data_IF_361540603042
#
_entry.id   IF_361540603042
#
_cell.length_a   1.000
_cell.length_b   1.000
_cell.length_c   1.000
_cell.angle_alpha   90.00
_cell.angle_beta   90.00
_cell.angle_gamma   90.00
#
_symmetry.space_group_name_H-M   'P 1'
#
loop_
_entity.id
_entity.type
_entity.pdbx_description
1 polymer ?
#
# COMPACT_ATOMS: atom_id res chain seq x y z
N UNK A 1 17.40 43.25 3.26
CA UNK A 1 17.55 41.60 3.57
C UNK A 1 16.51 41.55 3.33
N UNK A 2 16.06 40.51 2.39
CA UNK A 2 15.02 39.31 2.09
C UNK A 2 14.73 38.50 2.96
N UNK A 3 14.21 37.98 3.40
CA UNK A 3 14.08 36.82 4.62
C UNK A 3 13.35 36.03 3.64
N UNK A 4 13.85 35.10 3.05
CA UNK A 4 13.04 34.07 2.55
C UNK A 4 12.91 32.90 3.59
N UNK A 5 11.80 33.89 4.20
CA UNK A 5 10.86 32.15 4.54
C UNK A 5 10.90 31.37 4.06
N UNK A 6 11.79 30.39 4.73
CA UNK A 6 11.35 28.95 4.34
C UNK A 6 10.02 28.26 3.97
N UNK A 7 9.15 28.26 3.03
CA UNK A 7 8.18 27.48 2.68
C UNK A 7 8.28 25.79 3.18
N UNK A 8 8.83 25.49 4.03
CA UNK A 8 8.37 24.28 4.40
C UNK A 8 6.95 23.90 4.44
N UNK A 9 6.52 24.17 2.84
CA UNK A 9 5.38 23.08 3.00
C UNK A 9 5.48 21.94 3.86
N UNK A 10 5.05 21.84 4.89
CA UNK A 10 4.89 20.28 5.72
C UNK A 10 4.16 19.37 4.55
N UNK A 11 4.85 18.72 3.74
CA UNK A 11 3.53 17.65 2.88
C UNK A 11 2.72 17.39 4.28
N UNK A 12 1.18 17.25 3.78
CA UNK A 12 0.44 16.95 4.36
C UNK A 12 0.19 15.31 4.77
N UNK A 13 0.65 14.85 5.46
CA UNK A 13 0.72 13.40 5.74
C UNK A 13 -0.73 12.86 5.42
N UNK A 14 -0.46 12.12 4.45
CA UNK A 14 -1.87 11.26 3.78
C UNK A 14 -2.34 10.15 4.31
N UNK A 15 -3.18 9.86 4.65
CA UNK A 15 -3.67 8.66 5.71
C UNK A 15 -4.47 8.02 4.30
N UNK A 16 -3.96 6.57 4.80
CA UNK A 16 -4.81 5.56 3.24
C UNK A 16 -5.39 5.08 4.24
N UNK A 17 -6.65 4.60 3.75
CA UNK A 17 -7.85 3.76 4.53
C UNK A 17 -8.13 2.63 3.41
N UNK A 18 -7.68 1.82 3.90
CA UNK A 18 -8.15 0.29 2.49
C UNK A 18 -9.34 -0.56 3.56
N UNK A 19 -9.90 -0.74 2.46
CA UNK A 19 -11.34 -1.86 2.50
C UNK A 19 -10.62 -2.99 1.80
N UNK A 20 -11.35 -4.30 1.88
CA UNK A 20 -11.55 -5.20 1.11
C UNK A 20 -12.80 -6.04 1.16
N UNK A 21 -13.58 -6.17 0.03
CA UNK A 21 -14.81 -6.10 -0.47
C UNK A 21 -14.70 -7.42 -1.16
N UNK A 22 -16.20 -8.29 -0.68
CA UNK A 22 -16.29 -9.74 -1.86
C UNK A 22 -17.53 -9.47 -2.02
N UNK A 23 -17.43 -10.28 -3.40
CA UNK A 23 -19.05 -9.97 -3.90
C UNK A 23 -19.79 -11.67 -3.47
N UNK A 24 -21.34 -11.10 -3.28
CA UNK A 24 -22.34 -12.62 -2.92
C UNK A 24 -21.71 -13.32 -4.86
N UNK A 25 -22.16 -15.16 -4.44
CA UNK A 25 -21.96 -15.62 -5.71
C UNK A 25 -22.83 -15.35 -6.79
N UNK A 26 -22.12 -14.72 -8.14
CA UNK A 26 -22.47 -14.53 -9.16
C UNK A 26 -22.61 -13.14 -9.32
N UNK A 27 -22.64 -12.20 -8.37
CA UNK A 27 -23.43 -10.64 -8.56
C UNK A 27 -21.75 -10.03 -8.67
N UNK A 28 -20.74 -10.75 -9.24
CA UNK A 28 -19.21 -9.85 -8.65
C UNK A 28 -18.98 -8.56 -9.89
N UNK A 29 -19.48 -9.22 -11.04
CA UNK A 29 -20.42 -8.04 -12.28
C UNK A 29 -20.74 -6.66 -11.73
N UNK A 30 -22.18 -6.83 -11.04
CA UNK A 30 -23.10 -6.09 -10.81
C UNK A 30 -21.71 -5.16 -9.35
N UNK A 31 -20.84 -5.90 -8.29
CA UNK A 31 -20.70 -5.02 -7.53
C UNK A 31 -19.38 -4.13 -8.22
N UNK A 32 -18.62 -5.00 -8.61
CA UNK A 32 -17.76 -3.63 -9.94
C UNK A 32 -18.26 -2.84 -10.04
N UNK A 33 -19.17 -2.58 -11.46
CA UNK A 33 -20.05 -1.92 -11.87
C UNK A 33 -20.84 -1.04 -11.10
N UNK A 34 -20.93 -1.35 -9.71
CA UNK A 34 -21.46 0.15 -8.55
C UNK A 34 -20.37 0.40 -7.94
N UNK A 35 -18.78 0.00 -7.69
CA UNK A 35 -17.85 0.80 -7.83
C UNK A 35 -17.39 1.90 -8.68
N UNK A 36 -17.26 1.23 -10.15
CA UNK A 36 -16.90 1.82 -11.28
C UNK A 36 -17.73 3.21 -11.52
N UNK A 37 -18.93 3.46 -11.34
CA UNK A 37 -19.70 4.22 -11.36
C UNK A 37 -19.63 5.09 -10.00
N UNK A 38 -19.23 4.50 -8.77
CA UNK A 38 -19.09 5.17 -7.76
C UNK A 38 -17.79 6.34 -7.62
N UNK A 39 -16.83 5.60 -8.25
CA UNK A 39 -15.43 6.20 -8.64
C UNK A 39 -15.33 7.36 -9.58
N UNK A 40 -16.43 7.00 -11.04
CA UNK A 40 -16.89 8.15 -11.98
C UNK A 40 -16.94 9.16 -11.46
N UNK A 41 -18.23 9.06 -10.55
CA UNK A 41 -19.48 10.30 -10.15
C UNK A 41 -18.37 11.16 -8.88
N UNK A 42 -17.55 10.33 -7.99
CA UNK A 42 -17.07 11.23 -7.31
C UNK A 42 -15.78 11.48 -6.23
N UNK A 43 -15.05 10.21 -7.22
CA UNK A 43 -13.17 10.72 -7.17
C UNK A 43 -12.60 10.62 -8.63
N UNK A 44 -13.43 10.98 -9.84
CA UNK A 44 -12.77 11.09 -10.29
C UNK A 44 -13.06 12.65 -11.03
N UNK A 45 -11.67 13.59 -11.63
CA UNK A 45 -12.34 15.17 -12.31
C UNK A 45 -12.14 15.62 -11.06
N UNK A 46 -12.02 17.39 -11.46
CA UNK A 46 -11.50 18.47 -10.45
C UNK A 46 -12.62 18.61 -9.15
N UNK A 47 -13.35 18.08 -9.53
CA UNK A 47 -14.57 18.06 -8.00
C UNK A 47 -14.49 16.68 -7.23
N UNK A 48 -12.95 15.80 -7.47
CA UNK A 48 -12.96 14.83 -6.81
C UNK A 48 -12.53 14.44 -5.26
N UNK A 49 -13.80 14.24 -4.32
CA UNK A 49 -13.73 14.06 -3.02
C UNK A 49 -12.28 13.59 -2.25
N UNK A 50 -11.32 12.91 -2.63
CA UNK A 50 -10.40 12.15 -2.65
C UNK A 50 -10.36 11.31 -3.44
N UNK A 51 -8.62 10.49 -4.37
CA UNK A 51 -8.20 9.87 -4.83
C UNK A 51 -8.54 8.04 -4.25
N UNK A 52 -9.22 7.48 -4.91
CA UNK A 52 -9.22 6.29 -4.94
C UNK A 52 -8.63 5.18 -5.69
N UNK A 53 -7.62 4.14 -5.62
CA UNK A 53 -6.71 2.89 -6.00
C UNK A 53 -7.74 1.98 -5.56
N UNK A 54 -7.99 0.92 -6.75
CA UNK A 54 -9.21 -0.34 -6.19
C UNK A 54 -7.97 -1.39 -7.03
N UNK A 55 -7.60 -2.79 -6.43
CA UNK A 55 -7.16 -3.94 -6.21
C UNK A 55 -7.89 -4.98 -6.45
N UNK A 56 -7.46 -6.20 -7.54
CA UNK A 56 -8.20 -7.48 -7.06
C UNK A 56 -7.01 -7.99 -6.55
N UNK A 57 -6.99 -9.00 -4.96
CA UNK A 57 -6.48 -9.86 -4.60
C UNK A 57 -6.61 -10.84 -5.87
N UNK A 58 -5.25 -11.79 -6.35
CA UNK A 58 -4.76 -12.52 -7.05
C UNK A 58 -4.53 -13.91 -6.41
N UNK A 59 -3.63 -13.62 -5.24
CA UNK A 59 -3.40 -14.65 -4.42
C UNK A 59 -3.70 -14.81 -2.89
N UNK A 60 -3.15 -15.37 -1.97
CA UNK A 60 -3.44 -15.66 -0.60
C UNK A 60 -4.89 -15.59 -0.08
N UNK A 61 -4.98 -15.22 1.36
CA UNK A 61 -6.69 -15.66 1.80
C UNK A 61 -7.25 -14.68 1.19
N UNK A 62 -6.88 -13.44 0.51
CA UNK A 62 -8.40 -12.58 0.20
C UNK A 62 -8.40 -12.99 -1.33
N UNK A 63 -7.84 -14.14 -1.94
CA UNK A 63 -8.67 -14.10 -3.54
C UNK A 63 -9.58 -13.94 -3.72
N UNK A 64 -9.86 -12.91 -5.24
CA UNK A 64 -10.91 -12.37 -5.42
C UNK A 64 -11.67 -11.59 -4.84
N UNK A 65 -11.31 -10.98 -3.75
CA UNK A 65 -11.61 -9.70 -3.26
C UNK A 65 -11.08 -8.55 -3.43
N UNK A 66 -11.46 -6.95 -4.07
CA UNK A 66 -11.90 -6.45 -4.17
C UNK A 66 -11.38 -5.08 -3.03
N UNK A 67 -10.36 -4.97 -2.90
CA UNK A 67 -9.43 -4.11 -2.08
C UNK A 67 -9.83 -2.20 -2.91
N UNK A 68 -10.70 -1.43 -1.93
CA UNK A 68 -10.31 0.00 -2.19
C UNK A 68 -9.43 0.55 -1.20
N UNK A 69 -8.70 1.39 -1.87
CA UNK A 69 -7.73 2.38 -1.13
C UNK A 69 -7.88 3.64 -0.95
N UNK A 70 -8.15 4.49 -0.48
CA UNK A 70 -8.70 6.06 -0.33
C UNK A 70 -7.25 6.53 -0.12
N UNK A 71 -6.83 7.47 -0.78
CA UNK A 71 -5.62 8.58 0.29
C UNK A 71 -6.07 10.02 0.21
N UNK A 72 -6.29 10.21 1.97
CA UNK A 72 -7.06 11.53 2.18
C UNK A 72 -5.66 12.11 3.46
N UNK A 73 -5.98 13.42 3.14
CA UNK A 73 -5.19 14.04 4.35
C UNK A 73 -5.82 14.11 5.32
N UNK A 74 -5.63 14.51 6.73
CA UNK A 74 -5.84 14.25 8.36
C UNK A 74 -6.90 15.08 7.98
N UNK A 75 -7.47 16.76 7.50
CA UNK A 75 -8.16 17.62 7.45
C UNK A 75 -9.45 17.33 6.27
N UNK A 76 -9.12 16.55 5.48
CA UNK A 76 -10.06 15.95 4.41
C UNK A 76 -10.66 14.65 5.58
N UNK A 77 -10.29 13.87 6.35
CA UNK A 77 -10.67 12.59 7.09
C UNK A 77 -11.81 13.61 8.25
N UNK A 78 -11.19 15.06 8.87
CA UNK A 78 -12.13 15.53 9.48
C UNK A 78 -13.15 16.48 9.22
N UNK A 79 -13.15 16.50 7.76
CA UNK A 79 -14.04 17.41 7.24
C UNK A 79 -15.50 16.25 6.21
N UNK A 80 -14.85 15.26 6.28
CA UNK A 80 -15.31 14.62 5.05
C UNK A 80 -16.78 14.48 5.66
N UNK A 81 -18.13 14.85 4.42
CA UNK A 81 -19.33 14.31 5.19
C UNK A 81 -20.32 14.36 3.99
N UNK A 82 -19.42 13.19 3.28
CA UNK A 82 -20.33 13.41 1.68
C UNK A 82 -21.45 12.05 1.77
N UNK A 83 -22.73 12.35 2.35
CA UNK A 83 -23.82 12.17 2.46
C UNK A 83 -24.13 11.20 1.15
N UNK A 84 -24.14 12.38 -0.04
CA UNK A 84 -24.51 11.76 -1.18
C UNK A 84 -23.83 10.31 -1.74
N UNK A 85 -22.52 10.36 -1.56
CA UNK A 85 -21.49 9.30 -1.61
C UNK A 85 -21.53 7.84 -1.23
N UNK A 86 -21.60 8.36 0.24
CA UNK A 86 -22.42 7.03 1.46
C UNK A 86 -23.64 6.13 0.94
N UNK A 87 -24.37 7.29 0.24
CA UNK A 87 -26.19 6.52 -0.13
C UNK A 87 -25.66 6.02 -1.49
N UNK A 88 -24.97 6.56 -2.02
CA UNK A 88 -24.68 6.10 -3.65
C UNK A 88 -24.43 4.19 -3.48
N UNK A 89 -23.27 4.14 -2.65
CA UNK A 89 -22.15 3.00 -2.25
C UNK A 89 -23.42 2.14 -1.94
N UNK A 90 -23.94 2.26 -0.63
CA UNK A 90 -24.85 1.64 0.00
C UNK A 90 -26.53 1.14 -1.12
N UNK A 91 -26.88 2.12 -2.30
CA UNK A 91 -27.72 1.36 -2.90
C UNK A 91 -27.23 0.73 -4.19
N UNK A 92 -25.80 0.99 -4.60
CA UNK A 92 -25.22 0.00 -6.20
C UNK A 92 -24.27 -0.69 -5.37
N UNK A 93 -23.68 -1.21 -4.29
CA UNK A 93 -22.51 -2.04 -4.20
C UNK A 93 -23.01 -2.57 -3.30
N UNK A 94 -23.00 -2.30 -2.27
CA UNK A 94 -23.22 -3.44 -0.95
C UNK A 94 -24.55 -4.17 -0.87
N UNK A 95 -25.82 -3.86 -2.00
CA UNK A 95 -26.12 -4.95 -2.18
C UNK A 95 -26.09 -6.40 -2.88
N UNK A 96 -25.08 -6.08 -3.44
CA UNK A 96 -24.28 -7.57 -4.02
C UNK A 96 -22.88 -7.79 -3.67
N UNK A 97 -22.45 -6.96 -2.01
CA UNK A 97 -21.47 -7.32 -1.64
C UNK A 97 -22.09 -8.64 -0.29
N UNK A 98 -20.72 -9.18 -0.19
CA UNK A 98 -20.85 -10.50 0.86
C UNK A 98 -20.42 -9.84 2.39
N UNK A 99 -21.32 -9.56 3.21
CA UNK A 99 -21.31 -8.46 4.78
C UNK A 99 -20.12 -9.19 5.47
N UNK A 100 -20.79 -10.71 5.25
CA UNK A 100 -19.94 -11.50 6.49
C UNK A 100 -18.60 -11.94 6.20
N UNK A 101 -17.93 -11.40 4.87
CA UNK A 101 -16.95 -11.41 4.46
C UNK A 101 -15.58 -10.20 4.03
N UNK A 102 -16.29 -8.61 4.37
CA UNK A 102 -15.71 -7.92 4.55
C UNK A 102 -14.62 -7.16 5.47
N UNK A 103 -13.69 -7.23 4.90
CA UNK A 103 -12.66 -7.12 6.14
C UNK A 103 -12.69 -5.14 5.88
N UNK A 104 -13.06 -4.73 7.01
CA UNK A 104 -13.02 -3.25 7.77
C UNK A 104 -11.79 -2.66 7.05
N UNK A 105 -12.21 -1.25 7.90
CA UNK A 105 -11.28 -0.59 7.52
C UNK A 105 -10.05 -0.62 8.20
N UNK A 106 -9.03 -0.16 7.67
CA UNK A 106 -7.44 -0.41 8.25
C UNK A 106 -6.70 0.64 7.45
N UNK A 107 -6.31 1.68 8.38
CA UNK A 107 -5.74 3.13 8.46
C UNK A 107 -4.12 2.87 8.45
N UNK A 108 -3.51 3.53 7.37
CA UNK A 108 -2.21 3.24 7.27
C UNK A 108 -1.46 4.60 6.99
N UNK A 109 -0.53 4.64 7.43
CA UNK A 109 0.92 6.04 6.54
C UNK A 109 1.95 5.81 6.37
N UNK A 110 2.22 5.76 4.69
CA UNK A 110 3.59 5.42 3.93
C UNK A 110 4.52 6.26 5.05
N UNK A 111 5.84 5.45 5.04
CA UNK A 111 7.04 5.87 5.58
C UNK A 111 8.42 6.04 4.11
N UNK A 112 8.46 7.03 3.86
CA UNK A 112 8.91 7.75 3.17
C UNK A 112 10.76 7.43 3.19
N UNK A 113 11.08 7.35 4.25
CA UNK A 113 12.28 7.35 4.73
C UNK A 113 12.38 5.34 4.70
N UNK A 114 11.27 4.73 4.28
CA UNK A 114 11.53 3.14 4.45
C UNK A 114 11.17 2.48 3.11
N UNK A 115 11.00 3.48 2.23
CA UNK A 115 10.53 3.56 0.73
C UNK A 115 11.78 3.89 -0.09
N UNK A 116 11.98 3.32 -1.43
CA UNK A 116 12.98 3.65 -2.58
C UNK A 116 12.44 3.17 -3.68
N UNK A 117 12.02 4.26 -4.36
CA UNK A 117 11.58 4.56 -6.23
C UNK A 117 10.23 4.35 -6.35
N UNK A 118 9.51 3.95 -5.10
CA UNK A 118 8.27 3.53 -4.81
C UNK A 118 7.56 5.00 -5.26
N UNK A 119 7.26 5.43 -6.70
CA UNK A 119 6.58 6.99 -6.38
C UNK A 119 5.30 6.71 -6.39
N UNK A 120 4.54 7.49 -5.78
CA UNK A 120 3.22 7.88 -6.04
C UNK A 120 2.62 7.36 -7.36
N UNK A 121 1.60 7.46 -7.98
CA UNK A 121 0.86 8.35 -8.71
C UNK A 121 1.32 7.72 -10.41
N UNK A 122 2.58 7.73 -10.64
CA UNK A 122 3.22 7.99 -11.96
C UNK A 122 3.54 6.46 -12.74
N UNK A 123 3.50 5.71 -12.12
CA UNK A 123 4.08 4.32 -12.93
C UNK A 123 2.69 3.18 -11.87
N UNK A 124 1.56 3.29 -12.92
CA UNK A 124 0.61 2.53 -12.29
C UNK A 124 0.87 0.74 -12.90
N UNK A 125 1.76 0.23 -12.49
CA UNK A 125 2.36 -1.06 -13.02
C UNK A 125 1.02 -1.96 -12.63
N UNK A 126 1.09 -2.73 -13.46
CA UNK A 126 -0.44 -3.63 -13.04
C UNK A 126 -0.42 -4.60 -11.84
N UNK A 127 0.80 -4.97 -11.52
CA UNK A 127 0.89 -5.77 -10.48
C UNK A 127 1.10 -5.33 -9.28
N UNK A 128 0.90 -5.53 -8.20
CA UNK A 128 1.08 -5.21 -6.77
C UNK A 128 2.12 -6.86 -5.73
N UNK A 129 3.25 -7.03 -5.83
CA UNK A 129 3.47 -7.94 -4.36
C UNK A 129 3.30 -6.92 -3.40
N UNK A 130 2.48 -7.72 -2.28
CA UNK A 130 2.18 -6.91 -0.79
C UNK A 130 2.84 -7.97 0.29
N UNK A 131 3.87 -7.82 0.23
CA UNK A 131 4.13 -8.32 1.97
C UNK A 131 4.04 -7.83 3.23
N UNK A 132 2.97 -8.22 3.96
CA UNK A 132 2.69 -7.98 5.17
C UNK A 132 3.95 -8.70 6.13
N UNK A 133 4.17 -7.78 7.45
CA UNK A 133 4.94 -8.25 8.41
C UNK A 133 4.04 -7.49 9.62
N UNK A 134 4.17 -8.63 10.67
CA UNK A 134 4.00 -8.88 12.34
C UNK A 134 5.35 -8.39 13.04
N UNK A 135 5.66 -7.32 13.68
CA UNK A 135 6.98 -7.21 14.70
C UNK A 135 6.47 -7.36 15.91
N UNK A 136 7.43 -8.30 16.60
CA UNK A 136 7.30 -8.14 17.87
C UNK A 136 7.32 -7.11 19.09
N UNK A 137 6.37 -6.45 19.58
CA UNK A 137 6.31 -5.03 20.28
C UNK A 137 7.77 -4.51 20.57
N UNK A 138 7.71 -3.23 20.77
CA UNK A 138 9.38 -2.56 20.87
C UNK A 138 10.29 -3.58 20.21
N UNK A 139 10.22 -3.74 19.35
CA UNK A 139 11.74 -3.97 18.10
C UNK A 139 12.17 -3.21 17.42
N UNK A 140 13.22 -2.18 18.23
CA UNK A 140 13.97 -0.82 17.55
C UNK A 140 14.13 -1.41 16.51
N UNK A 141 14.90 -2.54 16.14
CA UNK A 141 16.01 -3.03 15.07
C UNK A 141 15.23 -2.84 13.74
N UNK A 142 14.00 -3.17 13.82
CA UNK A 142 13.11 -2.99 12.75
C UNK A 142 13.38 -1.85 11.95
N UNK A 143 12.89 -0.53 12.79
CA UNK A 143 13.51 0.32 12.06
C UNK A 143 15.03 0.66 10.98
N UNK A 144 15.46 0.19 11.94
CA UNK A 144 17.18 0.27 11.22
C UNK A 144 17.70 -0.85 10.26
N UNK A 145 16.50 -2.21 10.41
CA UNK A 145 16.56 -2.79 9.11
C UNK A 145 16.38 -2.19 7.87
N UNK A 146 15.35 -1.81 8.05
CA UNK A 146 14.32 -1.04 6.76
C UNK A 146 15.60 -0.05 5.98
N UNK A 147 15.72 1.13 7.01
CA UNK A 147 16.39 1.87 6.46
C UNK A 147 18.01 1.67 5.86
N UNK A 148 18.83 0.59 6.47
CA UNK A 148 19.68 -0.08 5.89
C UNK A 148 19.40 -0.19 4.58
N UNK A 149 18.28 -1.03 4.57
CA UNK A 149 18.01 -1.71 2.99
C UNK A 149 17.79 -0.69 2.21
N UNK A 150 17.34 0.74 2.32
CA UNK A 150 17.16 1.42 1.29
C UNK A 150 18.14 2.56 1.40
N UNK A 151 19.03 2.42 2.17
CA UNK A 151 20.60 3.06 2.35
C UNK A 151 21.27 1.72 0.77
N UNK A 152 21.28 0.56 0.66
CA UNK A 152 21.89 -0.34 -0.04
C UNK A 152 21.62 0.27 -1.71
N UNK A 153 20.44 0.31 -1.54
CA UNK A 153 19.38 0.74 -3.09
C UNK A 153 20.49 1.84 -3.10
N UNK A 154 19.92 3.09 -2.60
CA UNK A 154 20.77 4.58 -2.78
C UNK A 154 22.26 4.14 -2.98
N UNK A 155 23.27 3.72 -2.33
CA UNK A 155 24.47 3.54 -3.21
C UNK A 155 24.50 2.61 -4.15
N UNK A 156 24.01 1.46 -4.02
CA UNK A 156 24.05 0.58 -5.46
C UNK A 156 23.93 1.38 -6.75
N UNK A 157 22.64 2.35 -6.44
CA UNK A 157 22.02 3.03 -7.92
C UNK A 157 21.54 1.56 -8.35
N UNK A 158 20.56 0.84 -7.50
CA UNK A 158 19.51 0.25 -7.85
C UNK A 158 18.70 0.82 -8.72
N UNK A 159 17.76 -0.25 -9.46
CA UNK A 159 16.70 0.10 -9.75
C UNK A 159 15.15 -0.56 -9.14
N UNK A 160 15.32 -1.39 -7.66
CA UNK A 160 14.56 -1.77 -7.50
C UNK A 160 13.51 -0.53 -6.79
N UNK A 161 12.26 -1.04 -6.99
CA UNK A 161 10.79 0.17 -6.60
C UNK A 161 9.97 -0.94 -5.22
N UNK A 162 10.14 -0.02 -4.16
CA UNK A 162 9.31 -0.44 -2.99
C UNK A 162 8.92 0.71 -2.53
N UNK A 163 7.63 0.42 -1.71
CA UNK A 163 7.30 1.26 -1.08
C UNK A 163 6.74 0.98 0.73
N UNK A 164 6.96 1.24 1.81
CA UNK A 164 6.76 0.77 2.86
C UNK A 164 5.64 1.64 3.55
N UNK A 165 4.60 0.80 4.66
CA UNK A 165 3.44 1.45 5.37
C UNK A 165 3.23 0.73 6.44
N UNK A 166 3.27 1.63 7.48
CA UNK A 166 2.54 1.13 8.48
C UNK A 166 1.28 1.12 9.21
N UNK A 167 0.96 0.12 10.18
CA UNK A 167 -0.57 0.70 10.12
C UNK A 167 -0.99 1.45 11.24
N UNK A 168 -1.93 2.50 10.86
CA UNK A 168 -1.85 3.65 12.49
C UNK A 168 -3.55 2.90 12.99
N UNK A 169 -4.10 2.23 12.52
CA UNK A 169 -5.56 1.32 13.40
C UNK A 169 -5.20 -0.12 13.77
N UNK A 170 -5.68 -0.33 15.18
CA UNK A 170 -5.66 -1.96 14.94
C UNK A 170 -4.41 -2.38 15.96
N UNK A 171 -3.80 -3.25 15.20
CA UNK A 171 -2.27 -4.03 15.73
C UNK A 171 -1.36 -3.13 14.68
N UNK A 172 -0.59 -2.12 15.90
CA UNK A 172 0.53 -1.02 15.14
C UNK A 172 1.77 -1.71 14.89
N UNK A 173 2.04 -2.94 15.59
CA UNK A 173 3.06 -4.00 15.13
C UNK A 173 3.06 -4.59 13.66
N UNK A 174 2.20 -4.46 12.50
CA UNK A 174 1.91 -4.86 11.82
C UNK A 174 2.30 -3.29 10.93
N UNK A 175 3.21 -3.48 9.69
CA UNK A 175 3.75 -3.06 8.70
C UNK A 175 3.94 -3.62 7.28
N UNK A 176 3.81 -3.18 6.02
CA UNK A 176 3.34 -3.51 4.91
C UNK A 176 4.49 -2.99 3.67
N UNK A 177 5.38 -4.00 2.89
CA UNK A 177 6.24 -3.57 2.23
C UNK A 177 5.15 -3.99 0.68
N UNK A 178 5.14 -2.88 -0.46
CA UNK A 178 4.61 -3.11 -1.62
C UNK A 178 5.54 -3.12 -2.85
N UNK A 179 5.51 -3.59 -3.72
CA UNK A 179 6.61 -3.61 -4.78
C UNK A 179 6.02 -3.70 -6.11
N UNK A 180 6.26 -3.06 -7.06
CA UNK A 180 5.56 -2.88 -7.97
C UNK A 180 5.63 -3.93 -9.27
N UNK A 181 4.89 -4.58 -9.93
CA UNK A 181 5.45 -4.80 -11.18
C UNK A 181 4.71 -5.30 -12.16
N UNK A 182 4.73 -5.66 -13.50
CA UNK A 182 4.31 -5.67 -14.57
C UNK A 182 3.38 -7.26 -15.33
N UNK A 183 4.43 -7.70 -14.76
CA UNK A 183 4.70 -9.10 -15.80
C UNK A 183 4.36 -10.24 -14.69
N UNK A 184 4.09 -11.21 -14.63
CA UNK A 184 5.02 -12.85 -13.77
C UNK A 184 5.70 -12.93 -13.98
N UNK A 185 6.43 -12.70 -15.46
CA UNK A 185 8.13 -13.08 -15.42
C UNK A 185 8.97 -12.18 -14.68
N UNK A 186 8.98 -10.72 -14.52
CA UNK A 186 9.46 -9.95 -13.56
C UNK A 186 8.99 -10.31 -12.28
N UNK A 187 7.75 -10.88 -11.63
CA UNK A 187 7.73 -11.39 -10.32
C UNK A 187 8.91 -12.57 -10.02
N UNK A 188 9.33 -13.28 -10.87
CA UNK A 188 10.79 -14.57 -10.25
C UNK A 188 11.82 -13.65 -10.01
N UNK A 189 11.74 -12.40 -10.30
CA UNK A 189 13.26 -11.48 -9.99
C UNK A 189 13.25 -10.33 -8.96
N UNK A 190 11.70 -10.49 -8.33
CA UNK A 190 11.38 -9.10 -7.32
C UNK A 190 11.96 -9.56 -6.01
N UNK A 191 12.25 -10.34 -5.34
CA UNK A 191 12.55 -10.88 -4.20
C UNK A 191 13.87 -10.08 -3.78
N UNK A 192 14.77 -11.00 -5.25
CA UNK A 192 16.57 -11.13 -5.68
C UNK A 192 16.28 -9.65 -5.92
N UNK A 193 15.61 -8.95 -6.08
CA UNK A 193 16.13 -7.48 -6.67
C UNK A 193 16.12 -6.21 -5.54
N UNK A 194 15.17 -6.70 -4.66
CA UNK A 194 14.48 -5.87 -3.75
C UNK A 194 15.32 -6.26 -2.16
N UNK A 195 15.73 -7.52 -2.09
CA UNK A 195 16.52 -8.14 -1.08
C UNK A 195 17.94 -8.69 -1.64
N UNK A 196 18.72 -7.78 -2.14
CA UNK A 196 19.98 -8.02 -2.90
C UNK A 196 20.97 -8.22 -1.41
N UNK A 197 21.44 -9.36 -1.85
CA UNK A 197 22.75 -9.66 -0.79
C UNK A 197 24.18 -8.85 -1.26
N UNK A 198 23.86 -8.91 -2.31
CA UNK A 198 25.41 -7.78 -2.75
C UNK A 198 25.62 -6.59 -2.38
N UNK A 199 24.33 -6.06 -2.70
CA UNK A 199 24.85 -4.50 -3.08
C UNK A 199 24.65 -4.41 -1.43
N UNK A 200 23.44 -5.10 -0.98
CA UNK A 200 23.83 -4.60 0.81
C UNK A 200 24.66 -5.09 1.31
N UNK A 201 25.69 -5.86 1.54
CA UNK A 201 26.97 -6.21 1.65
C UNK A 201 27.56 -5.32 1.59
N UNK A 202 28.05 -4.67 -0.07
CA UNK A 202 28.53 -3.69 -0.57
C UNK A 202 28.71 -2.04 -0.04
N UNK A 203 27.77 -2.30 0.62
CA UNK A 203 27.31 -0.65 1.45
C UNK A 203 27.38 -0.83 3.21
N UNK A 204 27.03 -1.72 3.64
CA UNK A 204 27.19 -1.89 4.95
C UNK A 204 28.91 -3.08 5.69
N UNK A 205 29.57 -3.92 4.70
CA UNK A 205 30.68 -4.76 5.25
C UNK A 205 29.81 -6.11 4.85
N UNK A 206 30.80 -6.94 4.47
CA UNK A 206 30.95 -8.25 4.11
C UNK A 206 30.34 -9.40 5.63
N UNK A 207 29.15 -9.89 4.80
CA UNK A 207 28.05 -10.74 6.18
C UNK A 207 27.10 -9.94 7.12
N UNK A 208 26.95 -8.57 6.64
CA UNK A 208 26.33 -7.95 7.24
C UNK A 208 24.88 -7.94 7.37
N UNK A 209 24.33 -8.52 5.37
CA UNK A 209 23.13 -8.98 4.98
C UNK A 209 22.75 -10.30 6.10
N UNK A 210 23.77 -11.68 6.08
CA UNK A 210 23.46 -12.54 7.11
C UNK A 210 23.29 -12.05 8.71
N UNK A 211 23.63 -11.13 9.02
CA UNK A 211 23.41 -10.20 10.38
C UNK A 211 22.05 -9.87 10.51
N UNK A 212 21.74 -9.30 9.74
CA UNK A 212 20.50 -8.63 9.26
C UNK A 212 19.16 -9.53 9.60
N UNK A 213 19.24 -10.98 8.57
CA UNK A 213 18.37 -11.51 8.25
C UNK A 213 18.26 -12.36 9.97
N UNK A 214 20.00 -12.46 10.75
CA UNK A 214 19.25 -13.07 12.13
C UNK A 214 18.46 -12.24 13.40
N UNK A 215 18.74 -10.75 12.66
CA UNK A 215 17.40 -10.24 13.46
C UNK A 215 16.05 -9.97 12.91
N UNK A 216 16.39 -9.82 11.85
CA UNK A 216 14.91 -9.59 11.01
C UNK A 216 14.25 -11.14 11.48
N UNK A 217 14.99 -12.14 11.84
CA UNK A 217 13.94 -13.67 11.91
C UNK A 217 13.67 -13.69 13.48
N UNK A 218 14.69 -13.03 13.97
CA UNK A 218 14.51 -12.63 15.68
C UNK A 218 13.34 -12.22 15.75
N UNK A 219 12.86 -10.90 15.24
CA UNK A 219 11.90 -10.28 15.62
C UNK A 219 10.48 -9.91 15.04
N UNK A 220 10.71 -10.66 13.57
CA UNK A 220 9.18 -10.93 12.45
C UNK A 220 8.56 -11.99 13.08
N UNK A 221 7.10 -12.06 13.54
CA UNK A 221 6.21 -12.68 13.96
C UNK A 221 5.46 -13.92 12.81
N UNK A 222 5.02 -13.05 11.57
CA UNK A 222 4.27 -13.37 11.03
C UNK A 222 4.84 -12.61 9.42
N UNK A 223 4.73 -13.44 8.22
CA UNK A 223 4.87 -12.49 7.28
C UNK A 223 4.16 -13.30 6.13
N UNK A 224 3.19 -12.55 5.64
CA UNK A 224 2.39 -12.99 5.03
C UNK A 224 2.33 -12.15 3.07
N UNK A 225 2.29 -13.04 2.00
CA UNK A 225 2.35 -12.68 0.89
C UNK A 225 1.26 -12.64 -0.04
N UNK A 226 0.58 -11.80 -0.64
CA UNK A 226 -0.19 -11.62 -1.55
C UNK A 226 -0.30 -10.87 -2.84
N UNK A 227 -0.16 -11.19 -4.08
CA UNK A 227 0.10 -10.35 -5.16
C UNK A 227 -1.58 -9.71 -5.10
N UNK A 228 -1.73 -8.33 -5.31
CA UNK A 228 -2.76 -7.92 -5.97
C UNK A 228 -2.66 -7.10 -7.38
N UNK A 229 -3.83 -6.99 -8.18
CA UNK A 229 -4.12 -6.65 -9.89
C UNK A 229 -4.92 -5.36 -9.33
N UNK A 230 -4.00 -4.23 -9.85
CA UNK A 230 -4.44 -2.73 -10.22
C UNK A 230 -5.98 -2.80 -11.09
N UNK A 231 -6.83 -2.75 -10.77
CA UNK A 231 -8.28 -2.18 -11.64
C UNK A 231 -8.23 -0.39 -11.79
N UNK A 232 -8.28 -0.12 -12.90
CA UNK A 232 -7.63 1.16 -13.37
C UNK A 232 -9.05 1.63 -13.63
N UNK A 233 -10.09 1.22 -14.27
CA UNK A 233 -11.12 1.63 -14.67
C UNK A 233 -12.67 1.70 -12.99
N UNK A 234 -11.77 1.12 -12.34
CA UNK A 234 -12.49 1.46 -10.60
C UNK A 234 -11.58 2.33 -9.67
N UNK A 235 -10.42 2.73 -10.44
CA UNK A 235 -9.62 3.94 -9.61
C UNK A 235 -9.80 4.98 -10.24
N UNK A 236 -9.40 5.88 -9.20
CA UNK A 236 -9.19 7.61 -9.87
C UNK A 236 -8.25 7.74 -10.89
N UNK A 237 -8.18 8.47 -12.14
CA UNK A 237 -7.00 8.47 -13.09
C UNK A 237 -6.04 10.21 -12.10
#
# INVERSE_FOLDING_TARGET
ASSAASDVYKRQEIIYGSQIWFAKQGLSAKMMKGMEDKTKKFNRGEDATYPMYTFRYRTGPYTGGIQRVSARTASNLDSYNNREERQYFRKHVVPYADMSRIVRTKLWTRQDDHSYNGSGSDERMKYRLVVFYKVKPGSYQWDGLRKKLVEAHKKSGSTARFSSFRLLSGDVTTFSLIIPFDSWEDYTSLESTVFNEDAYDSVHGKGSWEESLKVFTSIVKEREVHVREYLPELSSE
#
